data_IF_039109540047
#
_entry.id   IF_039109540047
#
_cell.length_a   1.000
_cell.length_b   1.000
_cell.length_c   1.000
_cell.angle_alpha   90.00
_cell.angle_beta   90.00
_cell.angle_gamma   90.00
#
_symmetry.space_group_name_H-M   'P 1'
#
loop_
_entity.id
_entity.type
_entity.pdbx_description
1 polymer ?
2 non-polymer ?
3 non-polymer ?
4 water ?
#
# COMPACT_ATOMS: atom_id res chain seq x y z
N UNK A 1 -6.20 10.03 -13.29
CA UNK A 1 -6.59 9.98 -11.85
C UNK A 1 -7.08 8.60 -11.49
N UNK A 2 -7.91 8.00 -12.35
CA UNK A 2 -8.40 6.67 -12.04
C UNK A 2 -8.76 5.80 -13.25
N UNK A 3 -8.90 4.51 -12.98
CA UNK A 3 -9.33 3.53 -13.96
C UNK A 3 -10.57 2.92 -13.33
N UNK A 4 -11.71 3.06 -14.01
CA UNK A 4 -13.00 2.72 -13.41
C UNK A 4 -13.62 1.56 -14.14
N UNK A 5 -13.72 0.41 -13.46
CA UNK A 5 -14.31 -0.77 -14.07
C UNK A 5 -14.85 -1.64 -12.93
N UNK A 6 -16.00 -2.27 -13.14
CA UNK A 6 -16.53 -3.23 -12.16
C UNK A 6 -16.07 -4.60 -12.57
N UNK A 7 -15.24 -5.22 -11.74
CA UNK A 7 -14.71 -6.55 -12.04
C UNK A 7 -13.48 -6.44 -12.94
N UNK A 8 -13.00 -7.58 -13.42
CA UNK A 8 -11.85 -7.53 -14.33
C UNK A 8 -10.51 -7.47 -13.62
N UNK A 9 -10.47 -7.58 -12.29
CA UNK A 9 -9.15 -7.69 -11.61
C UNK A 9 -8.59 -9.08 -11.83
N UNK A 10 -7.27 -9.17 -12.01
CA UNK A 10 -6.59 -10.44 -12.18
C UNK A 10 -5.67 -10.65 -10.99
N UNK A 11 -5.70 -11.87 -10.46
CA UNK A 11 -4.93 -12.15 -9.28
C UNK A 11 -3.46 -12.33 -9.65
N UNK A 12 -2.59 -11.78 -8.82
CA UNK A 12 -1.15 -11.95 -8.97
C UNK A 12 -0.65 -12.51 -7.63
N UNK A 13 0.45 -13.25 -7.63
CA UNK A 13 1.10 -13.58 -6.33
C UNK A 13 2.08 -12.47 -5.92
N UNK A 14 2.40 -12.37 -4.63
CA UNK A 14 3.35 -11.33 -4.20
C UNK A 14 4.82 -11.70 -4.53
N UNK A 15 5.02 -12.87 -5.14
CA UNK A 15 6.33 -13.21 -5.67
C UNK A 15 6.32 -13.15 -7.21
N UNK A 16 5.18 -12.87 -7.82
CA UNK A 16 5.11 -12.66 -9.28
C UNK A 16 6.00 -11.49 -9.75
N UNK A 17 6.15 -10.45 -8.90
CA UNK A 17 7.00 -9.26 -9.17
C UNK A 17 7.38 -8.51 -7.87
N UNK A 18 8.66 -8.15 -7.71
CA UNK A 18 9.07 -7.43 -6.48
C UNK A 18 8.49 -6.01 -6.32
N UNK A 19 8.02 -5.42 -7.41
CA UNK A 19 7.47 -4.08 -7.33
C UNK A 19 6.18 -3.98 -6.52
N UNK A 20 5.44 -5.08 -6.38
CA UNK A 20 4.20 -5.00 -5.58
C UNK A 20 4.49 -4.54 -4.16
N UNK A 21 5.55 -5.10 -3.57
CA UNK A 21 5.93 -4.69 -2.23
C UNK A 21 6.39 -3.24 -2.20
N UNK A 22 7.14 -2.81 -3.22
CA UNK A 22 7.52 -1.39 -3.33
C UNK A 22 6.30 -0.46 -3.36
N UNK A 23 5.31 -0.83 -4.19
CA UNK A 23 4.06 -0.07 -4.29
C UNK A 23 3.30 -0.04 -2.96
N UNK A 24 3.29 -1.18 -2.27
CA UNK A 24 2.66 -1.27 -0.93
C UNK A 24 3.29 -0.29 0.04
N UNK A 25 4.62 -0.21 0.05
CA UNK A 25 5.32 0.72 0.92
C UNK A 25 5.05 2.17 0.54
N UNK A 26 5.04 2.45 -0.76
CA UNK A 26 4.69 3.80 -1.22
C UNK A 26 3.31 4.23 -0.69
N UNK A 27 2.31 3.38 -0.89
CA UNK A 27 0.95 3.70 -0.49
C UNK A 27 0.81 3.88 1.02
N UNK A 28 1.39 2.95 1.77
CA UNK A 28 1.22 2.91 3.23
C UNK A 28 1.91 4.11 3.91
N UNK A 29 3.13 4.40 3.50
CA UNK A 29 3.86 5.54 4.08
C UNK A 29 3.20 6.86 3.69
N UNK A 30 2.85 6.99 2.41
CA UNK A 30 2.19 8.21 1.90
C UNK A 30 0.86 8.49 2.61
N UNK A 31 0.00 7.48 2.69
CA UNK A 31 -1.27 7.60 3.38
C UNK A 31 -1.12 7.85 4.88
N UNK A 32 -0.24 7.10 5.55
CA UNK A 32 -0.15 7.23 7.00
C UNK A 32 0.30 8.65 7.38
N UNK A 33 1.19 9.23 6.58
CA UNK A 33 1.69 10.59 6.84
C UNK A 33 0.57 11.65 6.88
N UNK A 34 -0.56 11.38 6.24
CA UNK A 34 -1.68 12.34 6.16
C UNK A 34 -2.76 12.14 7.22
N UNK A 35 -2.62 11.12 8.05
CA UNK A 35 -3.66 10.79 9.03
C UNK A 35 -3.56 11.66 10.29
N UNK A 36 -4.70 12.18 10.78
CA UNK A 36 -4.68 13.04 11.98
C UNK A 36 -4.24 12.27 13.22
N UNK A 37 -3.33 12.87 13.99
CA UNK A 37 -2.88 12.28 15.25
C UNK A 37 -1.74 11.28 15.16
N UNK A 38 -1.23 11.04 13.96
CA UNK A 38 -0.12 10.11 13.79
C UNK A 38 1.24 10.75 14.04
N UNK A 39 2.10 10.01 14.75
CA UNK A 39 3.45 10.43 15.09
C UNK A 39 4.49 9.70 14.25
N UNK A 40 4.13 8.49 13.81
CA UNK A 40 5.04 7.61 13.09
C UNK A 40 4.41 7.11 11.79
N UNK A 41 5.27 6.75 10.84
CA UNK A 41 4.85 6.05 9.63
C UNK A 41 4.28 4.69 9.99
N UNK A 42 3.22 4.30 9.30
CA UNK A 42 2.85 2.90 9.26
C UNK A 42 3.73 2.24 8.20
N UNK A 43 3.86 0.93 8.31
CA UNK A 43 4.68 0.19 7.39
C UNK A 43 3.98 -1.12 7.02
N UNK A 44 4.51 -1.80 6.00
CA UNK A 44 3.91 -3.01 5.47
C UNK A 44 4.57 -4.21 6.14
N UNK A 45 3.77 -4.97 6.88
CA UNK A 45 4.21 -6.23 7.46
C UNK A 45 4.23 -7.32 6.38
N UNK A 46 3.17 -7.40 5.59
CA UNK A 46 3.08 -8.43 4.54
C UNK A 46 2.10 -8.01 3.48
N UNK A 47 2.42 -8.33 2.23
CA UNK A 47 1.44 -8.18 1.14
C UNK A 47 0.59 -9.44 1.13
N UNK A 48 -0.70 -9.28 1.42
CA UNK A 48 -1.61 -10.42 1.56
C UNK A 48 -2.32 -10.81 0.28
N UNK A 49 -2.52 -9.85 -0.63
CA UNK A 49 -3.22 -10.12 -1.89
C UNK A 49 -2.80 -9.04 -2.89
N UNK A 50 -2.61 -9.45 -4.15
CA UNK A 50 -2.27 -8.51 -5.25
C UNK A 50 -3.24 -8.79 -6.38
N UNK A 51 -3.90 -7.74 -6.86
CA UNK A 51 -4.81 -7.86 -7.99
C UNK A 51 -4.52 -6.69 -8.88
N UNK A 52 -4.49 -6.92 -10.19
CA UNK A 52 -4.31 -5.79 -11.11
C UNK A 52 -5.36 -5.75 -12.22
N UNK A 53 -5.60 -4.54 -12.73
CA UNK A 53 -6.51 -4.24 -13.85
C UNK A 53 -5.70 -3.34 -14.77
N UNK A 54 -5.58 -3.65 -16.06
CA UNK A 54 -4.90 -2.73 -17.00
C UNK A 54 -5.78 -2.42 -18.19
N UNK A 55 -5.86 -1.13 -18.52
CA UNK A 55 -6.46 -0.67 -19.77
C UNK A 55 -5.33 0.01 -20.55
N UNK A 56 -5.01 1.26 -20.20
CA UNK A 56 -3.75 1.85 -20.61
C UNK A 56 -2.86 1.88 -19.38
N UNK A 57 -3.26 2.68 -18.39
CA UNK A 57 -2.69 2.56 -17.05
C UNK A 57 -3.16 1.30 -16.32
N UNK A 58 -2.67 1.14 -15.10
CA UNK A 58 -2.96 -0.06 -14.27
C UNK A 58 -3.44 0.35 -12.89
N UNK A 59 -4.48 -0.32 -12.41
CA UNK A 59 -4.82 -0.32 -10.98
C UNK A 59 -4.12 -1.48 -10.30
N UNK A 60 -3.40 -1.18 -9.23
CA UNK A 60 -2.89 -2.21 -8.34
C UNK A 60 -3.75 -2.18 -7.10
N UNK A 61 -4.53 -3.24 -6.89
CA UNK A 61 -5.30 -3.37 -5.65
C UNK A 61 -4.55 -4.31 -4.72
N UNK A 62 -4.00 -3.74 -3.66
CA UNK A 62 -3.14 -4.49 -2.75
C UNK A 62 -3.83 -4.59 -1.41
N UNK A 63 -3.88 -5.82 -0.89
CA UNK A 63 -4.38 -6.04 0.45
C UNK A 63 -3.17 -6.33 1.32
N UNK A 64 -3.06 -5.57 2.41
CA UNK A 64 -1.83 -5.47 3.19
C UNK A 64 -2.06 -5.72 4.67
N UNK A 65 -1.08 -6.34 5.34
CA UNK A 65 -1.08 -6.29 6.80
C UNK A 65 -0.17 -5.13 7.17
N UNK A 66 -0.72 -4.16 7.92
CA UNK A 66 -0.05 -2.88 8.23
C UNK A 66 0.12 -2.73 9.75
N UNK A 67 1.23 -2.15 10.18
CA UNK A 67 1.43 -1.83 11.59
C UNK A 67 2.23 -0.55 11.70
N UNK A 68 2.14 0.12 12.84
CA UNK A 68 2.91 1.32 13.04
C UNK A 68 4.41 1.01 13.18
N UNK A 69 5.24 1.75 12.46
CA UNK A 69 6.69 1.57 12.55
C UNK A 69 7.25 2.41 13.69
N UNK A 70 8.57 2.36 13.88
CA UNK A 70 9.23 3.19 14.89
C UNK A 70 9.85 4.45 14.25
N UNK A 71 9.58 4.63 12.96
CA UNK A 71 10.12 5.76 12.21
C UNK A 71 9.19 6.96 12.35
N UNK A 72 9.70 8.04 12.94
CA UNK A 72 8.91 9.25 13.12
C UNK A 72 8.58 9.92 11.79
N UNK A 73 7.44 10.61 11.73
CA UNK A 73 7.00 11.30 10.52
C UNK A 73 7.93 12.44 10.09
N UNK A 74 8.73 12.91 11.04
CA UNK A 74 9.72 13.97 10.77
C UNK A 74 10.98 13.41 10.09
N UNK A 75 11.06 12.08 10.02
CA UNK A 75 12.14 11.39 9.31
C UNK A 75 11.72 11.01 7.90
N UNK A 76 12.70 10.67 7.06
CA UNK A 76 12.44 10.10 5.75
C UNK A 76 12.08 8.62 5.93
N UNK A 77 11.00 8.19 5.31
CA UNK A 77 10.59 6.79 5.40
C UNK A 77 11.55 5.92 4.62
N UNK A 78 11.96 4.81 5.24
CA UNK A 78 12.84 3.85 4.57
C UNK A 78 12.23 2.45 4.54
N UNK A 79 12.04 1.95 3.32
CA UNK A 79 11.34 0.68 3.01
C UNK A 79 11.75 -0.54 3.83
N UNK A 80 12.95 -0.52 4.42
CA UNK A 80 13.47 -1.70 5.12
C UNK A 80 14.16 -1.47 6.47
N UNK A 81 14.36 -0.21 6.85
CA UNK A 81 14.79 0.09 8.22
C UNK A 81 13.61 0.47 9.14
N UNK A 82 12.42 0.64 8.56
CA UNK A 82 11.26 1.12 9.33
C UNK A 82 10.29 0.01 9.68
N UNK A 83 10.82 -1.12 10.12
CA UNK A 83 10.00 -2.29 10.34
C UNK A 83 9.21 -2.17 11.62
N UNK A 84 8.03 -2.76 11.65
CA UNK A 84 7.21 -2.78 12.86
C UNK A 84 7.67 -3.87 13.83
N UNK A 85 7.52 -3.59 15.13
CA UNK A 85 7.78 -4.59 16.17
C UNK A 85 6.67 -5.64 16.15
N UNK A 86 7.04 -6.89 16.43
CA UNK A 86 6.07 -7.98 16.44
C UNK A 86 4.93 -7.74 17.41
N UNK A 87 5.17 -6.95 18.46
CA UNK A 87 4.13 -6.66 19.43
C UNK A 87 3.20 -5.48 19.05
N UNK A 88 3.47 -4.84 17.91
CA UNK A 88 2.67 -3.70 17.46
C UNK A 88 1.33 -4.17 16.91
N UNK A 89 0.27 -3.40 17.17
CA UNK A 89 -1.05 -3.77 16.64
C UNK A 89 -1.01 -3.81 15.11
N UNK A 90 -1.67 -4.82 14.53
CA UNK A 90 -1.72 -4.97 13.08
C UNK A 90 -3.15 -4.77 12.58
N UNK A 91 -3.28 -4.19 11.38
CA UNK A 91 -4.59 -4.12 10.72
C UNK A 91 -4.46 -4.62 9.29
N UNK A 92 -5.58 -5.09 8.75
CA UNK A 92 -5.67 -5.41 7.32
C UNK A 92 -6.20 -4.21 6.55
N UNK A 93 -5.44 -3.76 5.56
CA UNK A 93 -5.81 -2.56 4.79
C UNK A 93 -5.82 -2.88 3.30
N UNK A 94 -6.66 -2.19 2.55
CA UNK A 94 -6.76 -2.41 1.12
C UNK A 94 -6.56 -1.07 0.44
N UNK A 95 -5.66 -1.05 -0.53
CA UNK A 95 -5.34 0.17 -1.28
C UNK A 95 -5.44 -0.08 -2.78
N UNK A 96 -5.95 0.90 -3.51
CA UNK A 96 -5.90 0.88 -4.97
C UNK A 96 -4.99 2.01 -5.41
N UNK A 97 -3.93 1.65 -6.11
CA UNK A 97 -2.98 2.62 -6.65
C UNK A 97 -3.14 2.60 -8.16
N UNK A 98 -3.41 3.76 -8.74
CA UNK A 98 -3.55 3.88 -10.18
C UNK A 98 -2.27 4.49 -10.72
N UNK A 99 -1.69 3.83 -11.72
CA UNK A 99 -0.49 4.34 -12.38
C UNK A 99 -0.75 4.53 -13.85
N UNK A 100 -0.54 5.76 -14.31
CA UNK A 100 -0.77 6.10 -15.70
C UNK A 100 0.48 5.75 -16.55
N UNK A 101 0.46 6.06 -17.84
CA UNK A 101 1.62 5.73 -18.70
C UNK A 101 2.91 6.47 -18.32
N UNK A 102 2.77 7.71 -17.88
CA UNK A 102 3.91 8.46 -17.34
C UNK A 102 4.53 7.89 -16.06
N UNK A 103 3.90 6.87 -15.46
CA UNK A 103 4.40 6.25 -14.23
C UNK A 103 4.04 7.04 -12.99
N UNK A 104 3.12 8.00 -13.16
CA UNK A 104 2.68 8.81 -12.06
C UNK A 104 1.68 7.98 -11.30
N UNK A 105 1.79 7.99 -9.98
CA UNK A 105 0.94 7.18 -9.14
C UNK A 105 -0.02 8.04 -8.36
N UNK A 106 -1.24 7.54 -8.25
CA UNK A 106 -2.29 8.16 -7.46
C UNK A 106 -2.88 7.09 -6.55
N UNK A 107 -2.96 7.38 -5.26
CA UNK A 107 -3.68 6.47 -4.35
C UNK A 107 -5.19 6.77 -4.46
N UNK A 108 -5.90 5.89 -5.18
CA UNK A 108 -7.33 6.04 -5.39
C UNK A 108 -8.08 5.81 -4.10
N UNK A 109 -7.59 4.87 -3.29
CA UNK A 109 -8.25 4.56 -2.02
C UNK A 109 -7.26 3.88 -1.09
N UNK A 110 -7.45 4.08 0.21
CA UNK A 110 -6.69 3.34 1.21
C UNK A 110 -7.62 3.25 2.41
N UNK A 111 -8.01 2.02 2.74
CA UNK A 111 -9.02 1.79 3.77
C UNK A 111 -8.53 0.68 4.68
N UNK A 112 -8.65 0.85 6.00
CA UNK A 112 -8.24 -0.24 6.91
C UNK A 112 -9.43 -0.81 7.66
N UNK A 113 -9.45 -2.13 7.81
CA UNK A 113 -10.46 -2.81 8.62
C UNK A 113 -10.17 -2.60 10.10
N UNK A 114 -11.22 -2.38 10.89
CA UNK A 114 -11.09 -2.31 12.33
C UNK A 114 -10.44 -3.59 12.88
N UNK A 115 -9.59 -3.43 13.89
CA UNK A 115 -8.94 -4.57 14.52
C UNK A 115 -9.97 -5.44 15.26
X LIG B 1 -14.29 -5.61 -8.17
X LIG B 1 -14.28 -4.88 -6.90
X LIG B 1 -13.41 -6.78 -8.09
X LIG B 1 -13.87 -4.69 -9.24
X LIG B 1 -15.65 -6.07 -8.47
X LIG C 1 -0.82 -12.84 -2.34
X LIG C 1 -1.78 -13.71 -2.92
X LIG C 1 0.26 -13.63 -1.59
X LIG C 1 1.07 -14.22 -2.60
X LIG C 1 -0.42 -14.62 -0.65
X LIG C 1 0.50 -15.25 0.22
#
# INVERSE_FOLDING_TARGET
MELALRGGYRERSNQDDPEYLELAHYATSTWSAQQPGKTHFDTVVEVLKVETQTVAGTNYRLTLKVAESTCELTSTYNKDTCQANANAAQRTCTTVIYRNLQGEKSISSFECAAA
SO4 S O1 O2 O3 O4
GOL C1 O1 C2 O2 C3 O3
#
